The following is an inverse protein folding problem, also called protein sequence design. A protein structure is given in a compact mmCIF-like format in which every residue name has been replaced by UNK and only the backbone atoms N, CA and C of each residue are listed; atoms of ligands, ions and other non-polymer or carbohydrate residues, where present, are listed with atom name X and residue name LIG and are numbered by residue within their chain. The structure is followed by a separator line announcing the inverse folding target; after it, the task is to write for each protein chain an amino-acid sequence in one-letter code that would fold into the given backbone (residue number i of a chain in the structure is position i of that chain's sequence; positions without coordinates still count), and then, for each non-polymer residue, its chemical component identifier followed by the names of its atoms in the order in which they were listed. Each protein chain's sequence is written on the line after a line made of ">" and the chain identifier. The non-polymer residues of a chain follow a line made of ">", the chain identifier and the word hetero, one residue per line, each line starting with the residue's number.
data_IF_215632334242
#
_entry.id   IF_215632334242
#
_cell.length_a   1.000
_cell.length_b   1.000
_cell.length_c   1.000
_cell.angle_alpha   90.00
_cell.angle_beta   90.00
_cell.angle_gamma   90.00
#
_symmetry.space_group_name_H-M   'P 1'
#
loop_
_entity.id
_entity.type
_entity.pdbx_description
1 polymer ?
#
# COMPACT_ATOMS: atom_id res chain seq x y z
N UNK A 1 4.87 -1.77 13.74
CA UNK A 1 4.77 -3.27 12.73
C UNK A 1 3.46 -3.43 12.17
N UNK A 2 3.30 -3.74 11.20
CA UNK A 2 2.24 -4.16 10.43
C UNK A 2 1.95 -5.01 10.53
N UNK A 3 0.59 -5.87 11.32
CA UNK A 3 -0.11 -7.11 11.72
C UNK A 3 -0.76 -7.47 9.95
N UNK A 4 -0.13 -8.37 9.40
CA UNK A 4 -0.36 -8.51 8.03
C UNK A 4 -1.53 -9.85 8.24
N UNK A 5 -1.84 -10.60 9.38
CA UNK A 5 -2.73 -11.43 9.61
C UNK A 5 -3.92 -10.55 9.55
N UNK A 6 -4.38 -9.60 10.51
CA UNK A 6 -4.93 -8.89 10.91
C UNK A 6 -5.38 -7.77 9.36
N UNK A 7 -4.71 -7.17 8.68
CA UNK A 7 -5.27 -6.75 7.39
C UNK A 7 -5.76 -7.60 6.64
N UNK A 8 -5.29 -9.42 6.15
CA UNK A 8 -6.26 -10.22 5.66
C UNK A 8 -7.21 -10.15 6.12
N UNK A 9 -7.50 -10.34 7.38
CA UNK A 9 -8.83 -10.57 7.75
C UNK A 9 -9.85 -9.30 7.85
N UNK A 10 -9.37 -8.16 7.70
CA UNK A 10 -10.14 -6.58 7.81
C UNK A 10 -10.61 -6.51 6.23
N UNK A 11 -9.63 -7.04 5.10
CA UNK A 11 -10.09 -6.91 3.78
C UNK A 11 -10.67 -8.21 2.86
N UNK A 12 -10.94 -9.23 3.76
CA UNK A 12 -11.31 -10.12 2.60
C UNK A 12 -10.12 -10.70 2.35
N UNK A 13 -8.96 -10.69 2.24
CA UNK A 13 -7.44 -11.17 1.44
C UNK A 13 -7.81 -12.45 2.23
N UNK A 14 -7.95 -13.80 1.54
CA UNK A 14 -8.09 -15.03 1.87
C UNK A 14 -7.09 -16.05 0.90
N UNK A 15 -6.81 -16.01 -0.10
CA UNK A 15 -6.41 -16.77 -1.18
C UNK A 15 -4.90 -16.56 -0.68
N UNK A 16 -4.00 -17.85 -0.42
CA UNK A 16 -2.72 -17.85 -0.81
C UNK A 16 -1.73 -16.64 -1.34
N UNK A 17 -2.20 -16.85 -2.62
CA UNK A 17 -1.68 -16.05 -3.70
C UNK A 17 -2.34 -14.57 -3.44
N UNK A 18 -2.86 -14.00 -3.12
CA UNK A 18 -3.49 -12.51 -2.48
C UNK A 18 -2.56 -12.19 -1.28
N UNK A 19 -2.68 -13.09 -0.35
CA UNK A 19 -2.03 -12.86 0.64
C UNK A 19 -0.08 -12.71 0.13
N UNK A 20 0.32 -13.47 -0.41
CA UNK A 20 1.61 -13.21 -0.76
C UNK A 20 2.03 -11.83 -1.35
N UNK A 21 0.93 -11.83 -2.32
CA UNK A 21 0.44 -10.85 -3.03
C UNK A 21 0.68 -8.91 -2.33
N UNK A 22 0.32 -9.52 -1.12
CA UNK A 22 -0.36 -8.16 -0.23
C UNK A 22 1.38 -7.85 0.37
N UNK A 23 1.74 -8.91 0.84
CA UNK A 23 2.73 -8.83 1.87
C UNK A 23 4.13 -8.65 1.19
N UNK A 24 4.04 -9.11 -0.24
CA UNK A 24 4.96 -8.09 -0.58
C UNK A 24 5.32 -6.84 -1.07
N UNK A 25 4.13 -6.30 -1.85
CA UNK A 25 4.12 -5.09 -1.64
C UNK A 25 4.32 -4.18 -0.68
N UNK A 26 3.02 -4.44 0.61
CA UNK A 26 3.53 -3.85 1.88
C UNK A 26 4.84 -3.77 2.30
N UNK A 27 5.98 -5.41 2.32
CA UNK A 27 7.34 -5.45 3.08
C UNK A 27 8.44 -4.80 1.80
N UNK A 28 8.01 -4.77 1.06
CA UNK A 28 9.04 -4.28 -0.18
C UNK A 28 8.95 -3.73 -0.87
N UNK A 29 8.23 -2.98 -1.40
CA UNK A 29 8.00 -1.82 -2.32
C UNK A 29 7.15 -0.59 -1.90
N UNK A 30 6.45 -0.44 -0.64
CA UNK A 30 6.30 0.79 -0.02
C UNK A 30 7.13 1.86 -0.02
N UNK A 31 7.19 2.66 -0.75
CA UNK A 31 8.22 3.72 -0.35
C UNK A 31 8.11 4.26 1.22
N UNK A 32 8.93 4.94 1.74
CA UNK A 32 9.35 5.49 3.15
C UNK A 32 8.01 6.85 3.10
N UNK A 33 8.25 7.47 2.32
CA UNK A 33 6.81 8.66 1.87
C UNK A 33 5.38 8.53 1.79
N UNK A 34 4.83 6.87 1.92
CA UNK A 34 3.78 6.52 1.27
C UNK A 34 2.82 7.47 1.77
N UNK A 35 2.80 7.53 2.90
CA UNK A 35 1.66 8.82 3.31
C UNK A 35 1.38 9.40 2.65
N UNK A 36 2.54 10.94 2.14
CA UNK A 36 2.44 11.82 1.23
C UNK A 36 1.76 11.67 0.05
N UNK A 37 2.13 10.31 -0.46
CA UNK A 37 1.82 9.73 -1.69
C UNK A 37 0.31 9.64 -1.69
N UNK A 38 0.20 8.70 -0.42
CA UNK A 38 -1.34 7.87 -0.58
C UNK A 38 -2.40 9.35 -0.25
N UNK A 39 -1.84 10.18 0.45
CA UNK A 39 -2.61 11.67 0.21
C UNK A 39 -2.97 12.30 -0.74
N UNK A 40 -1.78 12.43 -1.38
CA UNK A 40 -1.97 13.11 -2.82
C UNK A 40 -2.56 12.49 -3.58
N UNK A 41 -2.73 11.09 -3.58
CA UNK A 41 -3.91 10.41 -4.71
C UNK A 41 -5.11 10.77 -4.65
N UNK A 42 -5.58 10.45 -3.01
CA UNK A 42 -6.63 11.01 -2.38
C UNK A 42 -7.50 12.36 -2.43
N UNK A 43 -6.83 13.44 -2.73
CA UNK A 43 -7.10 14.27 -3.07
C UNK A 43 -7.24 14.97 -4.48
N UNK A 44 -6.85 14.27 -5.33
CA UNK A 44 -7.43 14.10 -6.20
C UNK A 44 -8.44 13.85 -6.71
N UNK A 45 -8.81 12.39 -5.75
CA UNK A 45 -10.20 12.22 -5.88
C UNK A 45 -11.17 12.86 -5.15
N UNK A 46 -10.89 14.07 -4.92
CA UNK A 46 -11.67 14.96 -3.82
C UNK A 46 -11.78 14.30 -2.22
N UNK A 47 -10.70 13.67 -1.81
CA UNK A 47 -11.12 12.80 -0.35
C UNK A 47 -9.82 13.73 0.23
N UNK A 48 -9.75 14.09 1.43
CA UNK A 48 -9.07 14.72 2.05
C UNK A 48 -8.83 14.09 3.19
N UNK A 49 -7.29 13.18 3.56
CA UNK A 49 -6.95 12.37 4.95
C UNK A 49 -6.11 13.20 5.48
N UNK A 50 -5.53 12.51 7.09
CA UNK A 50 -4.33 13.08 7.64
C UNK A 50 -2.96 11.69 7.13
N UNK A 51 -2.15 12.48 7.53
CA UNK A 51 -0.92 11.10 7.84
C UNK A 51 -0.97 10.13 8.84
N UNK A 52 -2.03 10.48 9.81
CA UNK A 52 -2.30 9.60 10.81
C UNK A 52 -3.28 8.62 10.71
N UNK A 53 -4.30 9.05 9.68
CA UNK A 53 -5.25 8.10 9.35
C UNK A 53 -4.70 7.27 8.40
N UNK A 54 -3.90 7.54 7.34
CA UNK A 54 -3.43 6.66 6.48
C UNK A 54 -2.15 5.66 7.08
N UNK A 55 -2.07 6.02 8.39
CA UNK A 55 -0.96 5.03 8.90
C UNK A 55 -1.74 4.02 10.03
N UNK A 56 -2.69 4.52 10.55
CA UNK A 56 -3.99 3.84 11.14
C UNK A 56 -4.28 3.14 10.25
N UNK A 57 -4.72 3.00 8.72
CA UNK A 57 -5.25 1.97 8.01
C UNK A 57 -3.92 0.89 7.73
N UNK A 58 -2.98 1.14 7.41
CA UNK A 58 -1.84 0.30 7.02
C UNK A 58 -1.65 -0.72 7.99
N UNK A 59 -1.57 0.07 9.26
CA UNK A 59 -1.28 -1.11 10.69
C UNK A 59 -2.65 -1.55 11.04
N UNK A 60 -3.83 -1.37 10.73
CA UNK A 60 -5.07 -2.19 10.96
C UNK A 60 -5.33 -2.10 11.87
N UNK A 61 -5.52 -0.91 12.61
CA UNK A 61 -5.95 0.53 13.59
C UNK A 61 -7.86 0.52 13.09
N UNK A 62 -7.54 0.86 11.93
CA UNK A 62 -8.88 1.54 11.23
C UNK A 62 -8.73 0.31 9.72
N UNK A 63 -10.30 0.14 9.69
CA UNK A 63 -10.31 0.10 8.61
C UNK A 63 -11.25 1.00 7.41
N UNK A 64 -11.02 1.56 6.25
CA UNK A 64 -11.27 1.86 5.44
C UNK A 64 -10.22 1.71 3.67
N UNK A 65 -10.97 0.48 3.16
CA UNK A 65 -10.63 0.07 1.82
C UNK A 65 -10.53 1.28 0.81
N UNK A 66 -10.79 2.52 0.66
CA UNK A 66 -10.37 3.43 0.20
C UNK A 66 -8.93 3.85 0.20
N UNK A 67 -8.77 4.09 1.41
CA UNK A 67 -7.71 4.47 1.91
C UNK A 67 -6.44 3.21 1.69
N UNK A 68 -7.25 2.04 2.22
CA UNK A 68 -6.16 0.87 1.75
C UNK A 68 -5.64 0.27 0.59
N UNK A 69 -6.68 0.79 -0.30
CA UNK A 69 -7.27 0.27 -2.09
C UNK A 69 -5.99 1.13 -2.56
N UNK A 70 -5.48 2.97 -2.35
CA UNK A 70 -4.71 4.21 -2.50
C UNK A 70 -3.20 3.34 -1.76
N UNK A 71 -3.32 3.06 -0.69
CA UNK A 71 -1.64 2.06 -0.01
C UNK A 71 -1.10 1.34 -1.14
N UNK A 72 -2.12 0.08 -1.59
CA UNK A 72 -1.74 -0.26 -2.20
C UNK A 72 -1.39 0.20 -3.83
N UNK A 73 -1.81 0.58 -4.27
CA UNK A 73 -1.87 1.30 -5.60
C UNK A 73 -0.14 2.09 -5.54
N UNK A 74 -0.38 2.53 -4.66
CA UNK A 74 1.56 3.35 -4.11
C UNK A 74 2.10 2.41 -4.46
N UNK A 75 2.29 1.61 -3.51
CA UNK A 75 3.36 0.12 -3.45
C UNK A 75 3.54 -0.62 -4.86
N UNK A 76 2.47 -0.80 -6.03
CA UNK A 76 2.71 -1.08 -7.23
C UNK A 76 3.13 -0.24 -8.07
N UNK A 77 2.93 0.65 -8.15
CA UNK A 77 3.05 1.67 -8.60
C UNK A 77 4.93 1.72 -8.75
N UNK A 78 5.18 1.69 -7.20
CA UNK A 78 6.96 2.00 -6.87
C UNK A 78 7.38 0.67 -7.31
N UNK A 79 6.75 -0.27 -7.35
CA UNK A 79 7.20 -1.76 -8.44
C UNK A 79 7.36 -1.58 -9.10
N UNK A 80 6.40 -1.08 -9.92
CA UNK A 80 6.64 -1.08 -11.21
C UNK A 80 8.15 -0.07 -11.57
N UNK A 81 8.03 0.85 -10.68
CA UNK A 81 9.07 2.09 -11.02
C UNK A 81 10.56 1.00 -10.71
N UNK A 82 10.24 0.53 -9.50
CA UNK A 82 11.69 -0.77 -9.41
C UNK A 82 12.18 -2.04 -10.27
N UNK A 83 11.30 -2.40 -11.02
CA UNK A 83 11.36 -3.10 -11.79
C UNK A 83 12.16 -2.36 -13.06
N UNK A 84 11.07 -0.99 -13.65
CA UNK A 84 11.94 -1.23 -14.80
C UNK A 84 13.18 -0.26 -14.65
N UNK A 85 13.87 -0.11 -13.22
CA UNK A 85 15.01 0.47 -13.30
C UNK A 85 16.07 -0.68 -13.24
N UNK A 86 15.29 -1.73 -12.52
CA UNK A 86 16.33 -2.96 -12.51
C UNK A 86 16.52 -3.40 -14.00
N UNK A 87 15.57 -3.43 -15.02
CA UNK A 87 15.69 -3.39 -16.34
C UNK A 87 17.25 -2.59 -16.95
N UNK A 88 16.81 -1.50 -16.15
CA UNK A 88 17.98 -0.55 -17.56
C UNK A 88 19.06 -1.08 -16.84
N UNK A 89 19.49 -1.54 -15.68
CA UNK A 89 20.98 -2.19 -14.89
C UNK A 89 21.45 -2.98 -15.49
N UNK A 90 21.14 -3.79 -16.86
CA UNK A 90 20.63 -5.14 -17.16
C UNK A 90 21.63 -5.08 -18.90
N UNK A 91 21.17 -3.87 -19.25
CA UNK A 91 22.08 -3.72 -20.29
C UNK A 91 23.30 -3.08 -20.83
#
# INVERSE_FOLDING_TARGET
>A
MTNLNKLYTLYGVDTRKEKDALKDLLTNHLPKEYTRMVINKLELKGVQVDSQTVRNTKGGISKNLLIFSAIVEVAKEYKIISNQFKEQLKT
#
